data_IF_418086776237
#
_entry.id   IF_418086776237
#
_cell.length_a   1.000
_cell.length_b   1.000
_cell.length_c   1.000
_cell.angle_alpha   90.00
_cell.angle_beta   90.00
_cell.angle_gamma   90.00
#
_symmetry.space_group_name_H-M   'P 1'
#
loop_
_entity.id
_entity.type
_entity.pdbx_description
1 polymer ?
#
# COMPACT_ATOMS: atom_id res chain seq x y z
N UNK A 1 8.72 2.09 17.08
CA UNK A 1 8.47 1.88 16.10
C UNK A 1 9.24 3.30 15.65
N UNK A 2 10.51 2.59 14.85
CA UNK A 2 11.14 3.86 14.34
C UNK A 2 10.49 4.41 12.89
N UNK A 3 10.82 5.01 12.35
CA UNK A 3 10.35 5.43 11.12
C UNK A 3 10.86 4.08 10.13
N UNK A 4 11.57 3.54 9.97
CA UNK A 4 12.01 2.55 9.02
C UNK A 4 11.13 1.72 9.11
N UNK A 5 11.04 0.98 10.63
CA UNK A 5 10.12 0.12 10.80
C UNK A 5 8.35 0.03 9.99
N UNK A 6 8.10 2.02 10.49
CA UNK A 6 6.92 1.74 10.13
C UNK A 6 6.70 2.04 8.18
N UNK A 7 7.55 2.41 7.82
CA UNK A 7 7.79 2.08 6.39
C UNK A 7 8.04 0.64 5.63
N UNK A 8 8.78 -0.13 6.51
CA UNK A 8 9.07 -1.92 5.95
C UNK A 8 7.43 -2.23 6.55
N UNK A 9 7.02 -1.84 7.68
CA UNK A 9 5.52 -2.53 7.89
C UNK A 9 4.55 -1.98 6.61
N UNK A 10 4.05 -0.42 5.90
CA UNK A 10 3.25 -0.24 4.75
C UNK A 10 3.44 -1.05 3.79
N UNK A 11 4.94 -1.87 3.69
CA UNK A 11 5.51 -2.33 2.35
C UNK A 11 4.78 -3.77 2.58
N UNK A 12 5.14 -4.26 4.37
CA UNK A 12 4.49 -5.43 4.04
C UNK A 12 2.75 -5.76 4.13
N UNK A 13 2.24 -4.64 4.72
CA UNK A 13 0.80 -4.27 4.12
C UNK A 13 0.48 -4.11 2.64
N UNK A 14 1.47 -3.71 2.19
CA UNK A 14 1.16 -3.98 0.63
C UNK A 14 0.99 -5.20 0.03
N UNK A 15 2.13 -5.60 -0.21
CA UNK A 15 2.08 -6.97 0.02
C UNK A 15 0.93 -7.75 0.19
N UNK A 16 0.45 -8.07 1.58
CA UNK A 16 -0.36 -8.76 2.00
C UNK A 16 -1.81 -8.32 1.24
N UNK A 17 -1.81 -7.07 0.98
CA UNK A 17 -2.90 -6.34 0.20
C UNK A 17 -2.94 -6.98 -1.43
N UNK A 18 -1.93 -7.27 -1.92
CA UNK A 18 -1.84 -7.46 -3.27
C UNK A 18 -2.08 -9.04 -3.29
N UNK A 19 -1.79 -9.94 -2.48
CA UNK A 19 -2.18 -11.44 -2.55
C UNK A 19 -3.41 -11.67 -2.05
N UNK A 20 -4.48 -10.72 -2.21
CA UNK A 20 -6.05 -10.54 -2.08
C UNK A 20 -6.78 -9.84 -2.53
N UNK A 21 -5.59 -9.06 -4.04
CA UNK A 21 -6.70 -8.38 -4.68
C UNK A 21 -7.40 -9.01 -5.59
N UNK A 22 -7.31 -10.25 -6.17
CA UNK A 22 -8.37 -10.95 -6.67
C UNK A 22 -9.69 -11.18 -6.51
N UNK A 23 -10.06 -11.02 -5.16
CA UNK A 23 -11.43 -11.53 -4.19
C UNK A 23 -12.04 -10.33 -3.73
N UNK A 24 -10.85 -8.47 -3.88
CA UNK A 24 -12.02 -7.93 -3.53
C UNK A 24 -12.67 -6.96 -4.03
N UNK A 25 -14.07 -6.73 -3.87
CA UNK A 25 -14.98 -6.11 -4.34
C UNK A 25 -14.52 -4.87 -4.89
N UNK A 26 -14.80 -3.86 -5.74
CA UNK A 26 -14.52 -2.36 -6.28
C UNK A 26 -14.22 -1.04 -5.32
N UNK A 27 -15.53 -1.64 -4.19
CA UNK A 27 -15.36 -0.24 -3.03
C UNK A 27 -13.97 -0.42 -2.41
N UNK A 28 -13.66 -2.08 -1.79
CA UNK A 28 -12.59 -2.37 -0.81
C UNK A 28 -11.56 -1.97 -1.66
N UNK A 29 -11.35 -2.23 -2.58
CA UNK A 29 -10.36 -1.66 -3.79
C UNK A 29 -10.04 -0.24 -4.06
N UNK A 30 -10.80 0.57 -4.23
CA UNK A 30 -10.34 2.15 -3.55
C UNK A 30 -10.52 2.67 -2.30
N UNK A 31 -11.00 1.52 -1.25
CA UNK A 31 -10.71 2.59 0.23
C UNK A 31 -9.31 2.65 0.36
N UNK A 32 -8.46 0.87 0.15
CA UNK A 32 -7.13 0.05 0.13
C UNK A 32 -6.02 1.34 -0.92
N UNK A 33 -6.39 1.28 -2.00
CA UNK A 33 -5.90 2.51 -2.99
C UNK A 33 -5.49 3.73 -2.21
N UNK A 34 -6.41 4.54 -1.78
CA UNK A 34 -6.55 5.81 -0.63
C UNK A 34 -5.85 5.72 0.65
N UNK A 35 -5.83 4.66 1.22
CA UNK A 35 -5.25 4.48 2.02
C UNK A 35 -3.47 3.96 1.73
N UNK A 36 -2.82 3.37 0.93
CA UNK A 36 -1.71 3.15 0.11
C UNK A 36 -1.07 5.00 -0.33
N UNK A 37 -1.80 5.48 -1.01
CA UNK A 37 -1.63 6.89 -1.17
C UNK A 37 -1.11 7.32 -0.07
N UNK A 38 -1.53 7.43 0.95
CA UNK A 38 -0.89 8.02 2.19
C UNK A 38 -0.30 7.59 2.93
N UNK A 39 0.15 6.53 2.68
CA UNK A 39 1.63 5.66 3.20
C UNK A 39 2.83 6.10 2.31
N UNK A 40 2.49 5.84 0.94
CA UNK A 40 3.26 6.32 0.27
C UNK A 40 3.70 7.59 -0.06
N UNK A 41 2.91 8.79 0.19
CA UNK A 41 3.36 10.11 0.52
C UNK A 41 3.97 10.29 1.70
N UNK A 42 4.02 9.41 2.91
CA UNK A 42 4.17 9.42 4.58
C UNK A 42 5.80 8.75 4.29
N UNK A 43 5.88 8.14 3.43
CA UNK A 43 6.93 7.24 4.00
C UNK A 43 8.37 7.11 2.42
N UNK A 44 7.51 8.23 1.45
CA UNK A 44 7.99 8.16 0.24
C UNK A 44 8.25 7.17 -0.50
N UNK A 45 7.29 6.01 -0.62
CA UNK A 45 6.85 5.00 -1.64
C UNK A 45 6.39 5.50 -2.91
N UNK A 46 5.95 6.57 -3.11
CA UNK A 46 5.23 6.84 -4.20
C UNK A 46 5.84 6.18 -5.43
N UNK A 47 6.48 5.88 -5.94
CA UNK A 47 7.69 5.66 -7.05
C UNK A 47 7.16 4.28 -6.78
N UNK A 48 7.70 3.01 -5.60
CA UNK A 48 7.90 1.77 -5.47
C UNK A 48 6.04 1.32 -5.93
N UNK A 49 4.69 2.08 -5.34
CA UNK A 49 3.85 1.76 -5.23
C UNK A 49 2.82 1.89 -6.27
N UNK A 50 3.47 3.03 -7.50
CA UNK A 50 3.03 3.00 -8.68
C UNK A 50 3.09 1.62 -9.64
N UNK A 51 4.82 1.79 -9.29
CA UNK A 51 5.58 0.88 -10.33
C UNK A 51 5.03 -0.90 -10.34
N UNK A 52 4.25 -0.94 -9.01
CA UNK A 52 4.08 -2.16 -8.51
C UNK A 52 2.33 -2.32 -8.49
N UNK A 53 1.87 -1.30 -9.13
CA UNK A 53 0.17 -1.41 -9.01
C UNK A 53 -0.37 -1.68 -7.55
N UNK A 54 -0.04 -0.57 -6.45
CA UNK A 54 -0.65 -0.69 -5.52
C UNK A 54 -1.68 0.92 -5.67
N UNK A 55 -1.44 1.47 -6.09
CA UNK A 55 -1.62 3.15 -6.63
C UNK A 55 -1.45 3.64 -8.09
#
# INVERSE_FOLDING_TARGET
MTYSERKAKARQEAIEWQAHFDCMDWYSISVWTQHFEKQAKRYGLTKEFRENGII
#
